data_IF_028976911938
#
_entry.id   IF_028976911938
#
_cell.length_a   1.000
_cell.length_b   1.000
_cell.length_c   1.000
_cell.angle_alpha   90.00
_cell.angle_beta   90.00
_cell.angle_gamma   90.00
#
_symmetry.space_group_name_H-M   'P 1'
#
loop_
_entity.id
_entity.type
_entity.pdbx_description
1 polymer ?
#
# COMPACT_ATOMS: atom_id res chain seq x y z
N UNK A 1 7.83 21.97 -8.95
CA UNK A 1 8.63 20.88 -8.70
C UNK A 1 9.57 20.26 -8.98
N UNK A 2 9.54 19.96 -10.24
CA UNK A 2 10.30 19.40 -10.99
C UNK A 2 11.89 19.88 -11.60
N UNK A 3 11.75 21.71 -11.46
CA UNK A 3 12.79 22.08 -11.98
C UNK A 3 13.54 22.94 -10.61
N UNK A 4 12.46 22.92 -9.44
CA UNK A 4 13.00 23.17 -7.91
C UNK A 4 14.30 21.67 -7.63
N UNK A 5 13.63 20.79 -8.04
CA UNK A 5 14.41 19.45 -7.69
C UNK A 5 15.41 19.45 -8.28
N UNK A 6 15.81 19.85 -9.55
CA UNK A 6 16.89 19.93 -10.04
C UNK A 6 18.04 20.87 -9.69
N UNK A 7 17.42 22.17 -8.83
CA UNK A 7 18.32 22.80 -8.45
C UNK A 7 18.75 22.37 -6.43
N UNK A 8 17.80 22.11 -5.85
CA UNK A 8 17.96 21.46 -4.62
C UNK A 8 18.08 20.42 -4.56
N UNK A 9 18.08 19.27 -5.21
CA UNK A 9 18.64 17.78 -4.78
C UNK A 9 17.81 17.56 -3.75
N UNK A 10 16.79 17.88 -3.32
CA UNK A 10 15.95 17.44 -2.30
C UNK A 10 14.69 17.72 -2.41
N UNK A 11 13.72 16.48 -2.41
CA UNK A 11 12.61 16.67 -2.41
C UNK A 11 11.50 17.08 -1.54
N UNK A 12 12.07 17.18 -0.37
CA UNK A 12 10.94 17.99 0.55
C UNK A 12 11.34 19.46 0.40
N UNK A 13 13.02 19.85 -0.17
CA UNK A 13 12.79 21.45 -0.47
C UNK A 13 12.29 21.88 -1.70
N UNK A 14 12.21 21.14 -2.73
CA UNK A 14 11.53 21.65 -3.93
C UNK A 14 10.10 21.16 -3.61
N UNK A 15 9.38 20.44 -2.43
CA UNK A 15 8.07 20.93 -2.02
C UNK A 15 7.47 21.80 -1.64
N UNK A 16 8.47 22.37 -0.73
CA UNK A 16 8.53 23.58 0.32
C UNK A 16 8.16 24.63 -0.57
N UNK A 17 9.39 24.74 -1.58
CA UNK A 17 9.22 25.91 -2.93
C UNK A 17 7.86 25.84 -3.73
N UNK A 18 7.42 24.87 -4.13
CA UNK A 18 6.70 24.83 -4.81
C UNK A 18 5.32 25.06 -4.08
N UNK A 19 5.15 24.93 -2.65
CA UNK A 19 3.66 25.22 -1.87
C UNK A 19 3.70 27.07 -1.45
N UNK A 20 5.43 27.12 -1.38
CA UNK A 20 5.13 28.00 -1.32
C UNK A 20 4.73 29.82 -2.09
N UNK A 21 4.99 29.15 -3.17
CA UNK A 21 4.59 29.76 -4.16
C UNK A 21 2.78 30.54 -4.37
N UNK A 22 2.14 29.51 -3.35
CA UNK A 22 0.57 29.48 -3.58
C UNK A 22 0.55 30.18 -2.14
N UNK A 23 1.31 30.46 -0.83
CA UNK A 23 1.03 30.90 0.35
C UNK A 23 1.62 32.34 0.79
N UNK A 24 2.29 32.50 -0.36
CA UNK A 24 2.68 34.27 0.00
C UNK A 24 3.57 34.20 1.51
N UNK A 25 3.47 35.38 2.01
CA UNK A 25 4.03 35.78 3.21
C UNK A 25 4.23 34.64 4.40
N UNK A 26 2.65 33.82 4.91
CA UNK A 26 2.89 32.67 5.57
C UNK A 26 3.70 31.57 5.27
N UNK A 27 4.14 31.34 4.21
CA UNK A 27 4.98 30.37 3.55
C UNK A 27 6.19 29.93 4.51
N UNK A 28 6.52 31.30 5.41
CA UNK A 28 7.57 31.29 6.41
C UNK A 28 7.06 30.56 7.66
N UNK A 29 6.42 29.86 7.83
CA UNK A 29 5.68 29.27 9.03
C UNK A 29 5.68 27.53 8.64
N UNK A 30 5.42 27.39 7.11
CA UNK A 30 5.35 25.94 6.43
C UNK A 30 6.56 25.40 7.03
N UNK A 31 7.27 24.11 7.91
CA UNK A 31 7.85 23.40 7.92
C UNK A 31 8.41 23.60 9.34
N UNK A 32 8.15 24.93 9.94
CA UNK A 32 9.22 25.88 11.24
C UNK A 32 8.86 24.35 12.38
N UNK A 33 10.01 24.06 12.60
CA UNK A 33 10.74 23.16 13.81
C UNK A 33 10.17 21.68 13.04
N UNK A 34 9.73 21.36 12.19
CA UNK A 34 9.87 20.02 11.80
C UNK A 34 11.47 19.67 10.93
N UNK A 35 11.91 18.37 10.85
CA UNK A 35 12.39 17.95 9.99
C UNK A 35 11.42 17.27 8.62
N UNK A 36 12.57 16.48 7.76
CA UNK A 36 11.74 15.91 6.63
C UNK A 36 11.17 14.75 7.27
N UNK A 37 11.57 13.80 8.05
CA UNK A 37 11.09 12.73 8.65
C UNK A 37 9.63 13.04 9.31
N UNK A 38 9.48 14.35 10.26
CA UNK A 38 8.60 14.20 10.78
C UNK A 38 6.98 14.41 9.74
N UNK A 39 7.64 14.89 8.50
CA UNK A 39 6.19 14.76 7.19
C UNK A 39 6.44 13.80 6.74
N UNK A 40 7.72 13.32 6.06
CA UNK A 40 8.03 11.96 5.55
C UNK A 40 6.81 10.86 5.66
N UNK A 41 7.90 10.89 7.13
CA UNK A 41 7.28 9.26 8.06
C UNK A 41 5.67 9.32 8.17
N UNK A 42 5.30 10.37 8.96
CA UNK A 42 3.73 10.69 8.63
C UNK A 42 2.85 10.07 7.52
N UNK A 43 3.16 10.97 6.76
CA UNK A 43 2.59 10.57 5.40
C UNK A 43 2.28 9.36 4.57
N UNK A 44 3.42 9.08 4.95
CA UNK A 44 3.97 7.39 4.62
C UNK A 44 3.48 6.64 5.57
N UNK A 45 3.28 6.57 7.02
CA UNK A 45 2.63 5.79 7.83
C UNK A 45 0.63 5.45 7.81
N UNK A 46 0.62 7.18 6.82
CA UNK A 46 -1.19 7.56 6.92
C UNK A 46 -1.25 6.47 5.39
N UNK A 47 -0.73 6.37 4.90
CA UNK A 47 -0.81 5.87 3.17
C UNK A 47 -0.54 4.43 3.67
N UNK A 48 -0.04 3.93 4.58
CA UNK A 48 0.41 2.57 5.08
C UNK A 48 -1.53 1.92 5.46
N UNK A 49 -1.83 2.90 6.44
CA UNK A 49 -2.88 2.63 7.28
C UNK A 49 -4.01 2.74 6.21
N UNK A 50 -4.20 3.65 4.95
CA UNK A 50 -5.24 3.59 3.80
C UNK A 50 -5.11 2.41 3.12
N UNK A 51 -3.57 1.97 2.77
CA UNK A 51 -3.27 0.52 2.11
C UNK A 51 -3.66 -0.60 2.21
N UNK A 52 -3.60 -0.67 3.73
CA UNK A 52 -4.04 -2.13 5.05
C UNK A 52 -5.46 -2.06 4.81
N UNK A 53 -6.12 -1.37 4.26
CA UNK A 53 -7.53 -1.51 4.82
C UNK A 53 -8.06 -1.54 3.27
N UNK A 54 -7.26 -1.63 2.32
CA UNK A 54 -7.36 -1.90 0.67
C UNK A 54 -7.17 -3.42 0.92
N UNK A 55 -6.41 -4.05 1.09
CA UNK A 55 -5.84 -5.21 1.04
C UNK A 55 -6.25 -6.03 1.99
N UNK A 56 -6.79 -5.63 2.83
CA UNK A 56 -7.76 -6.51 4.29
C UNK A 56 -9.20 -6.31 3.61
N UNK A 57 -9.80 -5.62 2.64
CA UNK A 57 -10.92 -5.54 2.28
C UNK A 57 -10.90 -6.96 1.13
N UNK A 58 -9.65 -6.72 0.48
CA UNK A 58 -9.69 -7.61 -0.96
C UNK A 58 -9.52 -9.50 -0.46
N UNK A 59 -8.75 -9.33 0.73
CA UNK A 59 -8.83 -10.98 1.31
C UNK A 59 -9.86 -11.16 1.83
N UNK A 60 -10.90 -10.40 2.62
CA UNK A 60 -12.20 -11.01 2.69
C UNK A 60 -12.67 -11.43 1.84
N UNK A 61 -12.80 -10.55 0.76
CA UNK A 61 -13.62 -11.01 -0.69
C UNK A 61 -13.00 -12.15 -1.21
N UNK A 62 -11.34 -12.50 -1.54
CA UNK A 62 -10.85 -13.71 -1.85
C UNK A 62 -11.51 -14.89 -1.10
N UNK A 63 -11.35 -14.75 0.19
CA UNK A 63 -11.59 -15.43 1.46
C UNK A 63 -13.55 -16.32 1.14
N UNK A 64 -14.17 -15.08 1.20
CA UNK A 64 -15.25 -15.29 0.90
C UNK A 64 -15.54 -16.32 -0.86
N UNK A 65 -15.36 -16.16 -1.28
CA UNK A 65 -14.86 -16.27 -3.37
C UNK A 65 -14.58 -17.96 -2.49
N UNK A 66 -13.19 -18.02 -2.01
CA UNK A 66 -12.40 -19.38 -1.86
C UNK A 66 -13.23 -20.40 -1.03
N UNK A 67 -13.98 -19.95 -0.15
CA UNK A 67 -14.89 -20.71 0.48
C UNK A 67 -16.52 -21.13 -0.06
N UNK A 68 -16.96 -20.48 -0.81
CA UNK A 68 -18.08 -21.04 -1.53
C UNK A 68 -17.37 -21.77 -3.03
N UNK A 69 -16.07 -21.79 -3.49
CA UNK A 69 -15.58 -22.70 -4.01
C UNK A 69 -15.21 -24.24 -3.44
N UNK A 70 -14.75 -24.15 -2.00
CA UNK A 70 -14.55 -25.27 -1.56
C UNK A 70 -16.07 -25.62 -0.88
N UNK A 71 -17.20 -25.22 -0.46
CA UNK A 71 -18.19 -25.82 -0.46
C UNK A 71 -18.63 -26.36 -1.49
N UNK A 72 -18.71 -25.79 -2.85
CA UNK A 72 -19.57 -26.44 -4.14
C UNK A 72 -18.47 -27.51 -4.73
N UNK A 73 -17.28 -27.45 -4.20
CA UNK A 73 -16.43 -28.76 -4.65
C UNK A 73 -16.30 -30.02 -3.66
N UNK A 74 -17.13 -29.79 -2.35
CA UNK A 74 -16.64 -30.49 -1.20
C UNK A 74 -16.65 -32.04 -1.32
N UNK A 75 -16.95 -32.50 -2.51
CA UNK A 75 -17.29 -34.29 -2.74
C UNK A 75 -16.75 -34.10 -4.36
N UNK A 76 -16.10 -33.34 -4.74
CA UNK A 76 -15.80 -33.49 -6.31
C UNK A 76 -14.40 -33.73 -5.99
N UNK A 77 -13.61 -35.50 -6.24
CA UNK A 77 -12.81 -36.31 -5.98
C UNK A 77 -11.94 -35.64 -7.13
N UNK A 78 -10.53 -35.88 -6.32
CA UNK A 78 -9.64 -35.58 -7.08
C UNK A 78 -8.04 -36.16 -6.77
N UNK A 79 -7.26 -36.20 -7.64
CA UNK A 79 -6.05 -36.84 -7.05
C UNK A 79 -5.07 -36.26 -6.54
N UNK A 80 -4.32 -36.32 -4.80
CA UNK A 80 -3.80 -35.65 -4.24
C UNK A 80 -2.62 -35.48 -4.85
N UNK A 81 -1.82 -34.51 -4.21
CA UNK A 81 -0.15 -34.84 -4.64
C UNK A 81 1.22 -34.13 -3.77
N UNK A 82 1.89 -34.69 -3.12
CA UNK A 82 2.99 -34.60 -2.81
C UNK A 82 4.71 -34.79 -3.34
N UNK A 83 5.43 -33.80 -3.17
CA UNK A 83 6.09 -33.17 -4.18
C UNK A 83 6.04 -33.38 -5.79
N UNK A 84 4.74 -33.16 -6.12
CA UNK A 84 4.48 -32.80 -7.63
C UNK A 84 3.81 -34.86 -7.87
N UNK A 85 4.31 -35.39 -7.43
CA UNK A 85 4.00 -36.89 -7.74
C UNK A 85 2.43 -37.18 -6.99
N UNK A 86 1.31 -38.24 -7.76
CA UNK A 86 0.25 -38.51 -7.01
C UNK A 86 0.49 -38.97 -5.86
N UNK A 87 -0.74 -38.83 -4.55
CA UNK A 87 -0.44 -39.22 -3.66
C UNK A 87 -2.10 -39.94 -3.37
N UNK A 88 -2.55 -39.88 -2.35
CA UNK A 88 -4.05 -40.32 -1.90
C UNK A 88 -5.31 -39.53 -2.54
N UNK A 89 -6.31 -39.97 -2.70
CA UNK A 89 -7.18 -38.98 -3.59
C UNK A 89 -7.81 -37.68 -2.10
N UNK A 90 -8.11 -37.15 -2.65
CA UNK A 90 -9.01 -35.73 -1.78
C UNK A 90 -10.19 -35.09 -2.26
N UNK A 91 -10.68 -34.09 -1.93
CA UNK A 91 -11.77 -32.96 -3.00
C UNK A 91 -10.75 -32.09 -3.29
N UNK A 92 -11.93 -31.43 -4.06
CA UNK A 92 -10.84 -30.06 -4.74
C UNK A 92 -11.49 -29.26 -3.84
#
# INVERSE_FOLDING_TARGET
>A
MDEILKETHHDMTAFLGAVSDSLGNESRFIHLGLTSSDVIDTALSLQLVEATEILSQDIKELISVLAQKAIEHKYTVMIGRTHGIHAEPTSF
#
